data_IF_818360386890
#
_entry.id   IF_818360386890
#
_cell.length_a   1.000
_cell.length_b   1.000
_cell.length_c   1.000
_cell.angle_alpha   90.00
_cell.angle_beta   90.00
_cell.angle_gamma   90.00
#
_symmetry.space_group_name_H-M   'P 1'
#
loop_
_entity.id
_entity.type
_entity.pdbx_description
1 polymer ?
#
# COMPACT_ATOMS: atom_id res chain seq x y z
N UNK A 1 -5.92 -5.03 19.09
CA UNK A 1 -5.57 -5.89 17.68
C UNK A 1 -4.46 -6.21 17.03
N UNK A 2 -4.45 -6.94 16.16
CA UNK A 2 -3.17 -7.62 15.65
C UNK A 2 -3.34 -7.04 14.17
N UNK A 3 -1.84 -6.41 13.99
CA UNK A 3 -1.72 -5.81 12.69
C UNK A 3 -0.50 -5.80 11.90
N UNK A 4 -1.04 -6.71 10.53
CA UNK A 4 -0.14 -7.44 9.40
C UNK A 4 0.43 -6.28 8.38
N UNK A 5 1.98 -5.99 8.81
CA UNK A 5 2.54 -5.29 7.06
C UNK A 5 3.06 -5.97 6.07
N UNK A 6 2.51 -6.25 5.35
CA UNK A 6 3.30 -7.37 4.01
C UNK A 6 3.91 -6.05 3.49
N UNK A 7 5.19 -6.17 2.68
CA UNK A 7 5.91 -5.21 1.95
C UNK A 7 7.66 -6.01 1.47
N UNK A 8 7.88 -5.02 1.22
CA UNK A 8 9.70 -5.16 0.57
C UNK A 8 10.03 -4.28 0.88
N UNK A 9 11.23 -3.55 -0.13
CA UNK A 9 12.31 -2.66 0.13
C UNK A 9 11.54 -0.97 0.74
N UNK A 10 10.72 -0.68 -0.15
CA UNK A 10 10.34 0.46 0.01
C UNK A 10 9.01 0.44 1.37
N UNK A 11 8.56 -0.42 1.39
CA UNK A 11 8.08 -0.25 3.05
C UNK A 11 8.83 -0.43 4.04
N UNK A 12 9.97 -1.53 3.90
CA UNK A 12 11.04 -1.10 5.18
C UNK A 12 11.51 -0.17 5.62
N UNK A 13 11.78 1.04 3.89
CA UNK A 13 12.14 2.12 4.69
C UNK A 13 11.30 3.10 5.16
N UNK A 14 9.80 3.00 5.53
CA UNK A 14 8.96 4.20 5.75
C UNK A 14 8.92 3.34 7.67
N UNK A 15 9.13 1.66 7.33
CA UNK A 15 9.00 0.87 9.00
C UNK A 15 10.43 1.34 9.65
N UNK A 16 11.17 1.73 8.98
CA UNK A 16 12.38 2.29 10.12
C UNK A 16 12.18 3.54 10.16
N UNK A 17 10.92 3.95 9.29
CA UNK A 17 10.80 5.85 9.50
C UNK A 17 10.50 6.11 10.91
N UNK A 18 10.17 4.50 11.76
CA UNK A 18 9.55 5.08 13.04
C UNK A 18 8.19 3.78 13.54
N UNK A 19 7.42 3.45 12.73
CA UNK A 19 6.56 2.79 12.96
C UNK A 19 6.13 2.34 14.02
N UNK A 20 7.06 1.34 14.87
CA UNK A 20 7.13 0.64 15.81
C UNK A 20 7.12 1.32 17.33
N UNK A 21 7.74 2.53 17.08
CA UNK A 21 7.83 3.74 17.79
C UNK A 21 6.46 4.24 18.12
N UNK A 22 5.94 4.64 16.84
CA UNK A 22 4.89 5.60 16.94
C UNK A 22 3.34 4.60 17.65
N UNK A 23 3.81 3.56 17.20
CA UNK A 23 2.58 2.63 17.67
C UNK A 23 2.59 2.28 19.39
N UNK A 24 3.92 2.11 19.53
CA UNK A 24 4.38 1.87 21.24
C UNK A 24 3.90 3.56 22.00
N UNK A 25 4.17 4.80 21.46
CA UNK A 25 3.80 5.93 22.00
C UNK A 25 1.91 6.17 21.86
N UNK A 26 1.20 6.07 20.64
CA UNK A 26 0.14 6.43 20.95
C UNK A 26 -0.89 5.24 21.32
N UNK A 27 -0.14 3.58 21.69
CA UNK A 27 -0.79 2.74 22.89
C UNK A 27 -0.99 3.31 24.15
N UNK A 28 0.30 3.49 24.44
CA UNK A 28 0.68 4.54 25.90
C UNK A 28 -0.28 6.15 25.95
N UNK A 29 -0.21 6.47 25.07
CA UNK A 29 -1.56 7.52 25.31
C UNK A 29 -3.04 7.73 24.82
N UNK A 30 -3.19 6.60 24.33
CA UNK A 30 -4.41 6.42 24.65
C UNK A 30 -5.25 4.90 25.10
N UNK A 31 -4.66 4.39 25.62
CA UNK A 31 -4.82 3.32 26.39
C UNK A 31 -5.31 1.88 25.49
N UNK A 32 -4.70 2.05 24.02
CA UNK A 32 -4.58 1.30 23.09
C UNK A 32 -3.61 0.11 23.28
N UNK A 33 -4.06 -1.63 22.80
CA UNK A 33 -3.06 -2.55 22.28
C UNK A 33 -3.18 -2.88 21.02
N UNK A 34 -2.70 -1.51 20.10
CA UNK A 34 -2.75 -2.48 18.84
C UNK A 34 -1.07 -2.55 18.60
N UNK A 35 -0.97 -3.99 17.90
CA UNK A 35 0.21 -4.70 17.60
C UNK A 35 0.81 -4.88 16.55
N UNK A 36 1.44 -4.35 16.14
CA UNK A 36 1.67 -4.03 14.03
C UNK A 36 3.21 -5.36 14.37
N UNK A 37 3.38 -5.84 13.11
CA UNK A 37 3.99 -6.51 13.01
C UNK A 37 4.44 -6.50 11.05
N UNK A 38 5.51 -6.61 10.99
CA UNK A 38 5.90 -6.42 9.44
C UNK A 38 6.43 -8.07 8.97
N UNK A 39 6.07 -8.04 7.73
CA UNK A 39 6.41 -9.87 6.87
C UNK A 39 7.24 -9.05 5.60
N UNK A 40 8.06 -9.98 5.28
CA UNK A 40 8.16 -9.63 3.23
C UNK A 40 7.28 -10.68 3.25
N UNK A 41 6.77 -9.94 1.97
CA UNK A 41 5.73 -10.69 0.96
C UNK A 41 5.67 -10.51 -0.08
N UNK A 42 5.67 -11.27 -1.06
CA UNK A 42 5.79 -12.81 -1.34
C UNK A 42 7.30 -12.50 -1.29
N UNK A 43 8.32 -14.08 -0.60
CA UNK A 43 8.98 -14.17 0.00
C UNK A 43 10.44 -14.10 -1.60
N UNK A 44 10.92 -14.32 -1.34
CA UNK A 44 12.54 -14.62 -2.96
C UNK A 44 12.07 -15.92 -3.35
N UNK A 45 12.25 -16.70 -2.30
CA UNK A 45 12.13 -18.53 -2.51
C UNK A 45 11.51 -18.88 -1.42
N UNK A 46 10.42 -20.17 -1.91
CA UNK A 46 10.28 -20.93 -2.90
C UNK A 46 9.49 -20.23 -4.15
N UNK A 47 8.81 -19.04 -3.46
CA UNK A 47 7.60 -18.13 -4.61
C UNK A 47 9.03 -17.93 -6.11
N UNK A 48 9.34 -16.95 -5.50
CA UNK A 48 10.07 -15.88 -6.57
C UNK A 48 9.48 -14.78 -6.43
N UNK A 49 9.59 -13.43 -6.19
CA UNK A 49 9.34 -12.10 -6.03
C UNK A 49 9.24 -11.36 -7.18
N UNK A 50 8.39 -10.41 -7.28
CA UNK A 50 8.36 -9.31 -8.18
C UNK A 50 7.52 -8.59 -7.18
N UNK A 51 6.16 -8.82 -6.21
CA UNK A 51 5.78 -7.98 -5.72
C UNK A 51 4.94 -7.42 -6.13
N UNK A 52 3.81 -7.60 -7.64
CA UNK A 52 3.16 -6.84 -8.11
C UNK A 52 1.98 -7.40 -8.16
N UNK A 53 1.07 -6.77 -8.43
CA UNK A 53 -0.45 -7.09 -8.72
C UNK A 53 -0.73 -9.03 -9.05
N UNK A 54 -0.17 -9.40 -9.92
CA UNK A 54 -0.26 -10.82 -10.23
C UNK A 54 0.94 -11.57 -9.02
N UNK A 55 1.01 -11.22 -7.95
CA UNK A 55 1.86 -12.09 -7.12
C UNK A 55 0.31 -12.21 -5.88
N UNK A 56 0.02 -11.45 -5.54
CA UNK A 56 -1.24 -11.28 -4.88
C UNK A 56 -2.47 -12.15 -5.33
N UNK A 57 -2.78 -11.99 -6.38
CA UNK A 57 -4.29 -12.56 -7.31
C UNK A 57 -3.34 -14.28 -7.32
N UNK A 58 -2.28 -14.72 -7.82
CA UNK A 58 -1.94 -16.18 -7.64
C UNK A 58 -1.98 -16.26 -6.29
N UNK A 59 -1.23 -16.23 -4.85
CA UNK A 59 -0.94 -16.64 -3.74
C UNK A 59 -2.61 -16.43 -3.20
N UNK A 60 -3.47 -15.46 -3.43
CA UNK A 60 -4.25 -15.45 -2.83
C UNK A 60 -5.77 -15.64 -3.57
N UNK A 61 -5.67 -15.41 -4.78
CA UNK A 61 -7.18 -16.07 -5.32
C UNK A 61 -7.01 -17.36 -6.03
N UNK A 62 -5.99 -17.11 -6.90
CA UNK A 62 -5.88 -18.76 -7.66
C UNK A 62 -5.46 -19.98 -6.94
N UNK A 63 -4.40 -19.79 -5.92
CA UNK A 63 -4.01 -20.75 -5.05
C UNK A 63 -4.71 -21.12 -3.44
N UNK A 64 -5.78 -20.11 -3.58
CA UNK A 64 -6.32 -19.67 -1.94
C UNK A 64 -6.46 -21.15 -1.50
N UNK A 65 -6.41 -21.63 0.03
CA UNK A 65 -6.85 -22.55 1.00
C UNK A 65 -6.13 -22.40 2.32
N UNK A 66 -6.43 -23.54 2.69
CA UNK A 66 -6.07 -23.20 4.80
C UNK A 66 -4.15 -23.67 4.74
N UNK A 67 -3.83 -24.19 3.48
CA UNK A 67 -2.35 -24.14 3.53
C UNK A 67 -1.34 -23.18 2.28
N UNK A 68 -0.08 -23.17 3.13
CA UNK A 68 0.48 -21.99 2.13
C UNK A 68 0.99 -22.74 0.56
N UNK A 69 1.09 -21.75 0.07
CA UNK A 69 1.37 -21.66 -1.92
C UNK A 69 2.84 -21.46 -1.91
N UNK A 70 3.49 -22.34 -2.32
CA UNK A 70 5.21 -22.32 -2.17
C UNK A 70 5.70 -21.51 -0.79
N UNK A 71 5.20 -21.62 0.35
CA UNK A 71 5.70 -21.24 1.63
C UNK A 71 5.02 -19.55 1.51
N UNK A 72 4.25 -19.33 0.90
CA UNK A 72 3.42 -17.95 0.89
C UNK A 72 1.97 -18.43 2.19
N UNK A 73 2.22 -17.50 2.83
CA UNK A 73 0.77 -17.45 3.77
C UNK A 73 -0.80 -17.03 2.75
N UNK A 74 -1.87 -17.78 2.45
CA UNK A 74 -2.92 -17.68 2.03
C UNK A 74 -4.26 -16.33 2.78
N UNK A 75 -4.87 -15.84 2.38
CA UNK A 75 -5.79 -15.41 3.27
C UNK A 75 -6.13 -15.35 4.41
N UNK A 76 -6.96 -17.50 3.91
CA UNK A 76 -7.13 -18.35 4.92
C UNK A 76 -6.03 -18.24 6.08
N UNK A 77 -4.90 -17.90 6.17
CA UNK A 77 -4.06 -18.35 7.38
C UNK A 77 -3.97 -17.09 8.04
N UNK A 78 -4.07 -15.97 6.99
CA UNK A 78 -3.81 -14.29 7.64
C UNK A 78 -4.74 -13.82 8.36
N UNK A 79 -6.01 -14.09 7.91
CA UNK A 79 -7.03 -13.45 8.58
C UNK A 79 -7.64 -14.31 9.92
N UNK A 80 -6.95 -15.17 10.12
CA UNK A 80 -6.93 -16.11 11.54
C UNK A 80 -6.17 -15.26 12.85
N UNK A 81 -5.29 -14.52 12.21
CA UNK A 81 -4.30 -14.08 13.11
C UNK A 81 -4.09 -12.69 13.35
N UNK A 82 -4.67 -11.66 12.09
CA UNK A 82 -4.59 -10.35 12.33
C UNK A 82 -6.09 -9.99 11.72
N UNK A 83 -6.48 -8.81 12.33
CA UNK A 83 -7.53 -7.62 12.36
C UNK A 83 -7.73 -7.01 11.44
N UNK A 84 -6.10 -6.37 11.07
CA UNK A 84 -5.86 -5.45 9.83
C UNK A 84 -4.28 -6.02 9.07
N UNK A 85 -4.58 -6.07 7.64
CA UNK A 85 -3.70 -6.55 7.03
C UNK A 85 -3.62 -5.25 6.21
N UNK A 86 -2.41 -4.73 6.05
CA UNK A 86 -1.52 -3.56 5.15
C UNK A 86 -0.70 -4.64 4.39
N UNK A 87 -0.63 -4.53 2.56
CA UNK A 87 -0.15 -5.03 1.55
C UNK A 87 0.12 -4.00 0.92
N UNK A 88 1.49 -3.57 0.05
CA UNK A 88 1.84 -3.40 -1.20
C UNK A 88 2.92 -3.71 -2.45
N UNK A 89 2.96 -3.16 -3.18
CA UNK A 89 3.82 -3.70 -4.18
C UNK A 89 5.33 -2.95 -4.26
N UNK A 90 5.93 -3.41 -4.87
CA UNK A 90 7.38 -3.11 -5.12
C UNK A 90 8.03 -2.39 -6.37
N UNK A 91 8.46 -2.12 -6.47
CA UNK A 91 8.81 -1.28 -7.78
C UNK A 91 8.76 -2.15 -9.38
N UNK A 92 8.79 -2.71 -9.36
CA UNK A 92 7.77 -3.89 -10.60
C UNK A 92 6.65 -3.52 -10.68
N UNK A 93 5.90 -3.38 -9.87
CA UNK A 93 4.39 -3.03 -10.20
C UNK A 93 4.63 -1.63 -11.48
N UNK A 94 5.65 -0.84 -11.48
CA UNK A 94 5.51 0.64 -11.98
C UNK A 94 6.39 1.00 -13.46
N UNK A 95 6.88 -0.55 -13.75
CA UNK A 95 7.43 -0.90 -15.13
C UNK A 95 5.95 -1.19 -16.28
N UNK A 96 5.66 -0.43 -16.27
CA UNK A 96 3.66 -0.66 -16.95
C UNK A 96 3.98 -0.70 -18.15
N UNK A 97 3.70 -2.02 -19.07
CA UNK A 97 3.97 -1.80 -20.50
C UNK A 97 2.47 -1.52 -21.24
N UNK A 98 2.53 -1.16 -22.39
CA UNK A 98 1.27 -0.62 -23.28
C UNK A 98 0.14 -1.73 -23.20
N UNK A 99 -0.87 -1.75 -23.33
CA UNK A 99 -2.30 -2.72 -23.20
C UNK A 99 -2.12 -3.31 -24.66
N UNK A 100 -2.83 -4.12 -24.64
CA UNK A 100 -2.80 -4.98 -26.06
C UNK A 100 -4.07 -4.84 -26.79
N UNK A 101 -5.22 -4.27 -25.34
CA UNK A 101 -6.85 -4.90 -26.06
C UNK A 101 -6.73 -5.97 -25.91
N UNK A 102 -6.31 -7.19 -25.11
CA UNK A 102 -6.51 -8.74 -24.81
C UNK A 102 -6.22 -9.00 -23.74
N UNK A 103 -6.84 -8.72 -22.44
CA UNK A 103 -6.81 -9.01 -20.88
C UNK A 103 -6.75 -10.23 -20.47
N UNK A 104 -5.82 -10.80 -19.60
CA UNK A 104 -5.79 -11.81 -19.80
C UNK A 104 -5.15 -11.88 -18.14
N UNK A 105 -6.10 -12.29 -17.00
CA UNK A 105 -5.84 -12.42 -15.58
C UNK A 105 -4.85 -13.04 -15.16
N UNK A 106 -4.26 -14.18 -15.88
CA UNK A 106 -3.25 -15.36 -16.15
C UNK A 106 -1.78 -14.83 -16.38
N UNK A 107 -1.66 -13.78 -16.87
CA UNK A 107 -0.67 -13.26 -17.36
C UNK A 107 0.38 -12.53 -16.54
N UNK A 108 1.55 -12.98 -16.40
CA UNK A 108 2.78 -12.19 -15.87
C UNK A 108 3.40 -10.71 -16.32
N UNK A 109 2.28 -10.36 -17.57
CA UNK A 109 2.86 -9.06 -18.36
C UNK A 109 2.03 -8.25 -17.60
N UNK A 110 3.05 -6.93 -17.44
CA UNK A 110 2.67 -6.21 -16.57
C UNK A 110 2.19 -4.64 -16.98
N UNK A 111 0.68 -5.12 -17.22
CA UNK A 111 -0.20 -3.96 -17.99
C UNK A 111 -1.29 -3.81 -17.32
N UNK A 112 -1.94 -2.34 -17.53
CA UNK A 112 -2.82 -1.84 -16.52
C UNK A 112 -4.37 -3.26 -16.79
N UNK A 113 -4.85 -3.62 -18.06
CA UNK A 113 -5.56 -4.49 -18.57
C UNK A 113 -5.71 -5.83 -17.67
N UNK A 114 -4.62 -6.12 -17.43
CA UNK A 114 -4.18 -7.39 -16.52
C UNK A 114 -4.39 -7.05 -15.05
N UNK A 115 -3.73 -6.37 -14.48
CA UNK A 115 -3.75 -5.61 -13.52
C UNK A 115 -4.88 -4.89 -12.28
N UNK A 116 -5.73 -4.75 -13.63
CA UNK A 116 -7.55 -4.67 -13.24
C UNK A 116 -8.00 -5.80 -13.23
N UNK A 117 -7.86 -6.96 -14.03
CA UNK A 117 -8.75 -7.92 -13.94
C UNK A 117 -8.27 -8.51 -12.43
N UNK A 118 -6.38 -8.64 -12.36
CA UNK A 118 -5.89 -9.59 -10.81
C UNK A 118 -6.69 -8.46 -9.77
N UNK A 119 -7.02 -7.64 -10.05
CA UNK A 119 -7.27 -6.41 -8.69
C UNK A 119 -8.82 -6.79 -8.26
N UNK A 120 -9.68 -7.05 -9.58
CA UNK A 120 -10.92 -7.21 -9.26
C UNK A 120 -11.25 -8.71 -8.76
N UNK A 121 -10.44 -9.56 -9.60
CA UNK A 121 -10.47 -10.78 -8.42
C UNK A 121 -10.22 -10.89 -7.12
N UNK A 122 -9.00 -9.73 -7.06
CA UNK A 122 -8.37 -9.52 -5.40
C UNK A 122 -9.56 -9.34 -4.45
N UNK A 123 -10.04 -8.44 -5.18
CA UNK A 123 -11.22 -7.17 -4.16
C UNK A 123 -12.66 -8.25 -4.20
N UNK A 124 -13.18 -9.26 -5.16
CA UNK A 124 -14.00 -9.88 -4.71
C UNK A 124 -13.47 -11.12 -3.32
N UNK A 125 -12.63 -11.60 -3.39
CA UNK A 125 -11.64 -12.29 -2.16
C UNK A 125 -11.65 -11.62 -0.96
N UNK A 126 -11.03 -10.44 -0.90
CA UNK A 126 -10.67 -9.85 0.11
C UNK A 126 -12.47 -9.66 0.69
N UNK A 127 -13.48 -8.90 0.00
CA UNK A 127 -14.89 -8.97 0.96
C UNK A 127 -15.07 -10.36 1.46
N UNK A 128 -14.76 -11.41 0.99
CA UNK A 128 -14.71 -12.73 1.89
C UNK A 128 -14.77 -13.22 3.17
N UNK A 129 -13.87 -11.91 3.57
CA UNK A 129 -13.28 -11.64 5.25
C UNK A 129 -13.76 -11.08 5.97
N UNK A 130 -15.10 -10.67 5.71
CA UNK A 130 -15.56 -9.42 6.79
C UNK A 130 -15.27 -8.96 7.65
N UNK A 131 -14.82 -9.99 8.98
CA UNK A 131 -13.73 -9.62 9.98
C UNK A 131 -12.60 -9.17 9.95
N UNK A 132 -12.36 -8.76 8.66
CA UNK A 132 -10.66 -8.60 8.37
C UNK A 132 -10.77 -7.21 7.42
N UNK A 133 -10.22 -5.98 8.34
CA UNK A 133 -9.96 -4.93 7.59
C UNK A 133 -8.51 -5.10 6.57
N UNK A 134 -8.59 -4.36 5.30
CA UNK A 134 -7.47 -4.64 4.48
C UNK A 134 -6.66 -2.93 3.93
N UNK A 135 -5.89 -3.04 4.26
CA UNK A 135 -5.60 -1.89 3.66
C UNK A 135 -4.62 -1.69 2.33
N UNK A 136 -4.36 -1.23 1.42
CA UNK A 136 -3.82 -1.26 0.17
C UNK A 136 -2.83 0.32 0.16
N UNK A 137 -2.00 -0.11 -0.19
CA UNK A 137 -0.99 1.00 -0.22
C UNK A 137 -0.68 1.27 -1.59
N UNK A 138 -0.89 2.16 -2.55
CA UNK A 138 -0.57 2.50 -3.44
C UNK A 138 0.96 3.01 -4.07
N UNK A 139 1.48 2.62 -4.95
CA UNK A 139 2.93 2.79 -5.49
C UNK A 139 3.51 1.49 -5.52
N UNK A 140 5.02 1.27 -5.51
CA UNK A 140 5.68 2.26 -5.30
C UNK A 140 6.46 3.47 -6.75
N UNK A 141 6.52 4.21 -6.55
CA UNK A 141 6.52 5.34 -7.87
C UNK A 141 8.51 5.42 -7.67
N UNK A 142 8.12 5.72 -9.18
CA UNK A 142 10.06 5.66 -9.73
C UNK A 142 10.46 7.16 -9.50
N UNK A 143 11.74 7.24 -9.55
CA UNK A 143 12.54 9.03 -9.78
C UNK A 143 12.14 8.46 -11.53
N UNK A 144 12.28 9.58 -12.01
CA UNK A 144 12.80 9.95 -13.59
C UNK A 144 13.87 9.27 -14.36
N UNK A 145 14.92 9.29 -13.46
CA UNK A 145 15.94 8.48 -13.82
C UNK A 145 15.89 6.86 -14.16
N UNK A 146 14.71 6.47 -13.26
CA UNK A 146 14.49 5.04 -13.04
C UNK A 146 13.11 4.55 -14.43
N UNK A 147 12.59 5.23 -14.90
CA UNK A 147 11.99 4.97 -15.93
C UNK A 147 11.48 5.72 -16.50
N UNK A 148 10.35 5.45 -17.52
CA UNK A 148 10.33 5.72 -19.00
C UNK A 148 8.73 6.97 -18.79
N UNK A 149 8.58 8.19 -19.28
CA UNK A 149 7.44 8.74 -19.29
C UNK A 149 6.49 8.49 -19.95
N UNK A 150 6.50 7.34 -20.33
CA UNK A 150 5.30 6.40 -20.48
C UNK A 150 4.88 5.78 -19.81
N UNK A 151 5.81 5.12 -19.12
CA UNK A 151 5.67 4.21 -17.97
C UNK A 151 5.02 4.40 -16.63
N UNK A 152 6.32 5.48 -16.33
CA UNK A 152 5.72 6.33 -15.28
C UNK A 152 4.10 6.88 -15.14
N UNK A 153 3.04 7.39 -16.44
CA UNK A 153 1.92 8.04 -16.75
C UNK A 153 0.72 6.91 -16.54
N UNK A 154 1.40 5.44 -16.77
CA UNK A 154 0.79 4.07 -16.84
C UNK A 154 0.74 3.78 -15.21
N UNK A 155 1.53 3.99 -14.77
CA UNK A 155 1.60 3.89 -13.02
C UNK A 155 0.67 4.71 -12.50
N UNK A 156 1.41 6.01 -12.94
CA UNK A 156 -0.14 6.73 -12.12
C UNK A 156 -1.92 6.43 -12.68
N UNK A 157 -2.06 6.42 -13.76
CA UNK A 157 -3.23 6.22 -14.48
C UNK A 157 -3.27 4.84 -13.30
N UNK A 158 -3.03 3.89 -12.94
CA UNK A 158 -3.69 2.24 -12.29
C UNK A 158 -3.58 2.98 -10.67
N UNK A 159 -2.58 3.57 -10.25
CA UNK A 159 -2.98 4.13 -8.90
C UNK A 159 -3.95 5.18 -8.69
N UNK A 160 -4.35 5.90 -9.83
CA UNK A 160 -5.09 6.76 -9.48
C UNK A 160 -6.80 5.65 -10.09
N UNK A 161 -6.99 4.73 -10.70
CA UNK A 161 -7.76 3.78 -10.63
C UNK A 161 -8.06 2.86 -9.45
N UNK A 162 -6.79 2.65 -8.71
CA UNK A 162 -7.02 1.49 -7.41
C UNK A 162 -7.65 2.97 -6.39
N UNK A 163 -7.24 3.82 -6.02
CA UNK A 163 -7.73 4.76 -5.37
C UNK A 163 -9.09 5.01 -5.54
N UNK A 164 -9.77 5.94 -6.98
CA UNK A 164 -11.01 6.20 -7.35
C UNK A 164 -11.76 4.86 -7.77
N UNK A 165 -11.80 4.18 -8.24
CA UNK A 165 -12.48 2.96 -9.01
C UNK A 165 -12.78 1.57 -7.94
N UNK A 166 -11.61 1.68 -7.96
CA UNK A 166 -11.15 -0.44 -7.05
C UNK A 166 -12.15 -0.20 -5.77
N UNK A 167 -11.14 1.54 -5.12
CA UNK A 167 -11.65 1.40 -3.35
C UNK A 167 -13.07 1.73 -3.27
N UNK A 168 -13.84 0.98 -3.01
CA UNK A 168 -15.67 1.28 -2.57
C UNK A 168 -15.57 1.67 -1.05
N UNK A 169 -16.19 2.56 -1.07
CA UNK A 169 -17.06 3.52 0.41
C UNK A 169 -17.64 2.27 1.10
N UNK A 170 -17.54 1.96 2.22
CA UNK A 170 -18.16 1.28 3.39
C UNK A 170 -18.12 -0.22 2.73
N UNK A 171 -16.95 -0.47 2.77
CA UNK A 171 -16.51 -2.06 2.60
C UNK A 171 -14.96 -2.11 3.45
N UNK A 172 -14.80 -3.34 3.77
CA UNK A 172 -13.93 -3.80 4.80
C UNK A 172 -12.43 -3.33 3.65
N UNK A 173 -12.13 -2.76 2.84
CA UNK A 173 -11.12 -2.36 2.17
C UNK A 173 -11.13 -0.96 1.89
N UNK A 174 -9.37 -0.79 2.35
CA UNK A 174 -9.29 0.68 2.52
C UNK A 174 -8.03 0.98 1.45
N UNK A 175 -7.97 2.31 1.04
CA UNK A 175 -6.27 2.53 0.30
C UNK A 175 -5.25 3.32 1.36
N UNK A 176 -4.41 3.80 1.45
CA UNK A 176 -3.24 4.65 1.74
C UNK A 176 -2.56 4.83 0.18
N UNK A 177 -2.55 6.49 0.14
CA UNK A 177 -2.24 6.80 -1.27
C UNK A 177 -1.37 7.01 -1.38
N UNK A 178 0.20 6.66 -0.86
CA UNK A 178 1.46 6.53 -0.63
C UNK A 178 1.93 6.86 -2.31
N UNK A 179 1.59 6.61 -3.01
CA UNK A 179 1.83 7.23 -5.30
C UNK A 179 1.84 8.68 -4.77
N UNK A 180 0.61 8.96 -3.89
CA UNK A 180 0.39 10.84 -4.41
C UNK A 180 1.54 11.42 -2.95
N UNK A 181 1.79 10.83 -2.24
CA UNK A 181 2.92 11.42 -1.13
C UNK A 181 4.30 11.10 -1.42
N UNK A 182 4.88 10.29 -2.56
CA UNK A 182 6.14 10.02 -3.42
C UNK A 182 6.53 11.16 -4.42
N UNK A 183 4.85 11.21 -5.38
CA UNK A 183 5.10 12.19 -6.21
C UNK A 183 4.43 13.59 -6.34
N UNK A 184 3.49 13.81 -5.33
CA UNK A 184 3.17 15.39 -5.15
C UNK A 184 2.09 15.93 -6.59
N UNK A 185 1.42 15.01 -7.00
CA UNK A 185 1.21 14.80 -8.26
C UNK A 185 1.41 14.80 -9.49
N UNK A 186 2.99 14.70 -9.62
CA UNK A 186 3.59 14.23 -10.59
C UNK A 186 3.68 12.73 -11.33
N UNK A 187 3.98 12.56 -12.06
CA UNK A 187 4.00 10.79 -12.48
C UNK A 187 4.98 10.41 -12.22
N UNK A 188 6.36 11.02 -11.37
CA UNK A 188 8.01 10.57 -11.07
C UNK A 188 7.59 10.75 -9.08
N UNK A 189 8.44 9.99 -8.51
CA UNK A 189 8.54 10.21 -7.14
C UNK A 189 9.58 11.42 -7.17
N UNK A 190 9.28 12.46 -6.20
CA UNK A 190 10.27 13.57 -6.08
C UNK A 190 11.65 13.02 -5.72
N UNK A 191 12.64 14.25 -6.17
CA UNK A 191 13.95 13.45 -5.85
C UNK A 191 14.31 14.04 -4.65
N UNK A 192 13.65 15.11 -3.63
CA UNK A 192 13.79 15.11 -2.21
C UNK A 192 13.38 14.08 -1.50
N UNK A 193 12.41 13.19 -2.40
CA UNK A 193 11.65 11.65 -1.28
C UNK A 193 12.76 10.82 -1.36
N UNK A 194 13.42 10.57 -2.81
CA UNK A 194 14.58 9.53 -3.36
C UNK A 194 15.31 9.28 -2.16
N UNK A 195 16.32 8.32 -2.50
CA UNK A 195 17.40 8.50 -1.64
C UNK A 195 18.80 8.48 -2.67
N UNK A 196 17.75 8.55 -4.04
CA UNK A 196 19.21 8.96 -4.74
C UNK A 196 18.49 9.34 -6.36
N UNK A 197 18.66 9.96 -7.60
CA UNK A 197 18.36 10.10 -8.52
C UNK A 197 17.95 8.79 -9.83
N UNK A 198 18.62 7.74 -9.53
CA UNK A 198 18.68 6.23 -9.98
C UNK A 198 18.14 5.58 -8.63
N UNK A 199 17.75 5.80 -7.75
CA UNK A 199 17.40 5.01 -6.76
C UNK A 199 15.92 5.13 -5.83
N UNK A 200 14.96 4.85 -6.11
CA UNK A 200 13.33 5.07 -6.52
C UNK A 200 13.00 4.41 -4.27
N UNK A 201 13.91 4.32 -3.74
CA UNK A 201 13.84 4.11 -2.57
C UNK A 201 13.60 5.14 -1.63
N UNK A 202 12.46 5.77 -0.98
CA UNK A 202 12.34 6.62 0.11
C UNK A 202 13.29 7.12 1.28
N UNK A 203 14.06 7.89 1.02
CA UNK A 203 14.89 8.47 1.68
C UNK A 203 14.52 8.62 2.81
N UNK A 204 15.70 8.44 3.99
CA UNK A 204 15.47 8.14 5.71
C UNK A 204 14.66 9.39 6.09
N UNK A 205 14.96 10.71 5.73
CA UNK A 205 14.15 12.00 6.14
C UNK A 205 12.44 11.57 5.72
N UNK A 206 12.45 11.21 3.96
CA UNK A 206 10.97 11.27 3.96
C UNK A 206 10.03 10.45 4.75
N UNK A 207 10.91 8.91 4.89
CA UNK A 207 10.36 8.12 5.59
C UNK A 207 9.65 8.18 7.04
N UNK A 208 10.88 9.12 7.71
CA UNK A 208 10.56 9.73 8.98
C UNK A 208 9.23 10.78 8.71
N UNK A 209 9.03 11.69 7.64
CA UNK A 209 8.01 12.40 7.56
C UNK A 209 6.42 11.07 7.27
N UNK A 210 6.70 10.63 6.69
CA UNK A 210 5.71 9.71 6.08
C UNK A 210 5.04 8.35 6.70
N UNK A 211 6.06 8.05 7.93
CA UNK A 211 5.53 7.13 9.12
C UNK A 211 4.72 7.31 9.72
N UNK A 212 3.97 8.68 10.57
CA UNK A 212 3.18 8.53 11.29
C UNK A 212 1.97 9.06 10.33
N UNK A 213 2.25 9.63 9.11
CA UNK A 213 0.72 9.64 8.10
C UNK A 213 0.37 8.12 7.97
N UNK A 214 1.11 7.60 7.54
CA UNK A 214 1.04 5.65 7.48
C UNK A 214 0.01 5.03 9.08
N UNK A 215 0.64 5.21 10.00
CA UNK A 215 0.73 4.56 11.63
C UNK A 215 -0.95 5.22 11.58
N UNK A 216 -1.18 6.53 11.48
CA UNK A 216 -2.46 7.31 11.91
C UNK A 216 -3.78 6.56 10.70
N UNK A 217 -3.47 6.47 9.06
CA UNK A 217 -4.34 6.01 8.73
C UNK A 217 -4.71 4.92 9.29
N UNK A 218 -3.99 3.43 9.64
CA UNK A 218 -3.79 2.30 9.77
C UNK A 218 -5.48 2.74 11.10
N UNK A 219 -5.15 3.44 12.34
CA UNK A 219 -5.48 3.96 13.54
C UNK A 219 -7.24 4.47 13.01
N UNK A 220 -7.19 5.07 12.01
CA UNK A 220 -8.30 5.43 11.23
C UNK A 220 -9.01 4.65 10.22
N UNK A 221 -8.67 3.53 9.76
CA UNK A 221 -9.45 1.99 9.68
C UNK A 221 -10.26 1.80 10.89
N UNK A 222 -8.87 1.39 11.61
CA UNK A 222 -9.31 0.73 13.07
C UNK A 222 -10.87 1.31 13.94
N UNK A 223 -10.61 2.34 13.95
CA UNK A 223 -11.47 3.47 14.49
C UNK A 223 -13.14 3.89 13.95
N UNK A 224 -13.07 3.39 12.25
CA UNK A 224 -14.07 3.42 11.85
C UNK A 224 -14.11 4.82 10.73
N UNK A 225 -12.97 5.44 10.77
CA UNK A 225 -12.92 6.26 9.82
C UNK A 225 -12.02 6.71 8.92
N UNK A 226 -11.88 4.91 8.20
CA UNK A 226 -11.06 4.91 6.78
C UNK A 226 -12.20 5.35 5.78
N UNK A 227 -13.09 5.95 5.68
CA UNK A 227 -13.34 6.58 4.25
C UNK A 227 -13.51 7.94 4.48
N UNK A 228 -13.18 8.68 5.35
CA UNK A 228 -13.94 10.05 5.71
C UNK A 228 -12.52 11.05 5.29
N UNK A 229 -11.28 9.96 5.44
CA UNK A 229 -9.78 11.01 4.99
C UNK A 229 -8.75 10.28 4.53
N UNK A 230 -8.50 9.87 3.07
CA UNK A 230 -7.96 9.49 2.06
C UNK A 230 -6.43 9.88 2.34
N UNK A 231 -6.67 10.81 2.75
CA UNK A 231 -4.92 11.79 3.21
C UNK A 231 -5.21 12.48 4.39
N UNK A 232 -4.23 12.73 5.26
CA UNK A 232 -4.45 13.43 6.30
C UNK A 232 -4.25 14.98 6.03
N UNK A 233 -5.43 15.47 6.45
CA UNK A 233 -5.47 16.93 6.21
C UNK A 233 -4.10 17.66 7.05
N UNK A 234 -3.17 18.81 6.48
CA UNK A 234 -2.24 19.34 7.33
C UNK A 234 -2.99 19.75 8.05
N UNK A 235 -2.07 19.82 9.54
CA UNK A 235 -2.89 20.70 10.84
C UNK A 235 -3.44 22.15 10.15
N UNK A 236 -4.77 22.23 10.46
CA UNK A 236 -5.39 23.78 10.15
C UNK A 236 -4.66 24.49 10.79
N UNK A 237 -3.90 25.48 10.16
CA UNK A 237 -3.08 26.59 10.99
C UNK A 237 -4.58 27.29 11.72
N UNK A 238 -5.07 27.67 13.22
CA UNK A 238 -5.35 27.79 13.96
C UNK A 238 -5.07 29.41 13.64
N UNK A 239 -6.02 30.85 12.77
CA UNK A 239 -5.47 32.05 12.85
C UNK A 239 -6.58 32.24 14.02
N UNK A 240 -5.04 32.64 14.53
CA UNK A 240 -5.74 33.17 16.07
C UNK A 240 -5.83 34.57 15.78
N UNK A 241 -7.11 34.73 15.64
CA UNK A 241 -7.52 36.42 15.47
C UNK A 241 -7.55 36.69 17.40
N UNK A 242 -6.18 37.95 16.97
CA UNK A 242 -6.44 38.60 18.22
C UNK A 242 -7.01 39.81 17.68
N UNK A 243 -8.57 39.98 18.36
CA UNK A 243 -8.91 41.40 18.88
C UNK A 243 -8.10 41.95 19.69
N UNK A 244 -7.55 43.03 18.98
CA UNK A 244 -6.98 44.35 19.70
C UNK A 244 -8.01 45.05 20.05
N UNK A 245 -8.17 45.57 21.25
CA UNK A 245 -9.27 46.53 21.66
C UNK A 245 -8.29 47.85 22.36
#
# INVERSE_FOLDING_TARGET
MNILFLHHSTGECVWKGGVPEWFAAYNARHQTDYRITESIFPKKRPYGWKNYPYDYWNIWVKNAGPTPFLEEPTLEILTRQYDVIVFKHCFPVSEILPDTGVPDISSKDKRIENYKLQYAALRERLHSFTDTRFIVWTGAALTEGSTSPDSARRAADFFKWVRDVWDEPGDNIFTWDFFDLETEGSPYMKDGHAAGPYDSHPSPAFSRQVAPLFCQRIVDVIEGRGDVDRLPQAPSEEVSHHFGS
#
